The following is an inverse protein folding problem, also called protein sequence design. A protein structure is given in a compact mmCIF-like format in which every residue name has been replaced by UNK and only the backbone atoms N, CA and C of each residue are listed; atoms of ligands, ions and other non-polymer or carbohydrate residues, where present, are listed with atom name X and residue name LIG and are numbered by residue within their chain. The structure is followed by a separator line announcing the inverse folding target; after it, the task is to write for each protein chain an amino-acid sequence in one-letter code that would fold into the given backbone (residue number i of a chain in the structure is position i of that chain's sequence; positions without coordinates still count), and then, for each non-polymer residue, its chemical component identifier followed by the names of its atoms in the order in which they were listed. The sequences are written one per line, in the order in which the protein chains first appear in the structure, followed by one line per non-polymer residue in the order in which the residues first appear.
data_IF_609012054238
#
_entry.id   IF_609012054238
#
_cell.length_a   1.000
_cell.length_b   1.000
_cell.length_c   1.000
_cell.angle_alpha   90.00
_cell.angle_beta   90.00
_cell.angle_gamma   90.00
#
_symmetry.space_group_name_H-M   'P 1'
#
loop_
_entity.id
_entity.type
_entity.pdbx_description
1 polymer ?
#
# COMPACT_ATOMS: atom_id res chain seq x y z
N UNK A 1 13.92 8.65 15.28
CA UNK A 1 15.34 7.38 14.65
C UNK A 1 14.54 6.66 13.34
N UNK A 2 15.52 7.11 11.89
CA UNK A 2 15.59 6.74 10.98
C UNK A 2 15.79 5.00 10.84
N UNK A 3 14.58 4.45 11.28
CA UNK A 3 14.65 2.85 10.86
C UNK A 3 14.94 2.59 9.43
N UNK A 4 15.53 2.23 9.02
CA UNK A 4 16.07 1.89 7.91
C UNK A 4 17.37 1.32 7.32
N UNK A 5 18.19 0.76 7.92
CA UNK A 5 20.02 0.40 7.40
C UNK A 5 19.84 -0.51 6.00
N UNK A 6 20.42 -0.10 5.44
CA UNK A 6 20.77 -1.90 4.51
C UNK A 6 22.31 -1.40 4.12
N UNK A 7 22.59 -2.70 4.52
CA UNK A 7 24.55 -3.08 3.55
C UNK A 7 25.54 -2.21 3.48
N UNK A 8 25.84 -1.33 3.43
CA UNK A 8 26.64 -0.24 2.71
C UNK A 8 26.88 0.73 4.11
N UNK A 9 26.30 0.89 5.02
CA UNK A 9 26.43 2.05 5.94
C UNK A 9 26.78 3.15 5.69
N UNK A 10 26.04 3.47 4.72
CA UNK A 10 25.78 5.22 4.20
C UNK A 10 24.50 5.08 4.51
N UNK A 11 24.60 6.76 4.56
CA UNK A 11 22.94 7.74 5.20
C UNK A 11 22.59 7.66 3.69
N UNK A 12 21.18 7.36 3.60
CA UNK A 12 20.39 6.97 2.46
C UNK A 12 18.56 7.68 2.99
N UNK A 13 18.32 8.33 2.30
CA UNK A 13 16.56 8.67 2.55
C UNK A 13 16.23 6.97 2.18
N UNK A 14 15.11 6.77 3.39
CA UNK A 14 14.20 5.71 3.42
C UNK A 14 13.30 6.05 2.15
N UNK A 15 12.98 4.47 1.85
CA UNK A 15 12.11 4.56 0.41
C UNK A 15 11.08 4.76 0.87
N UNK A 16 10.70 4.76 2.09
CA UNK A 16 9.02 4.88 2.52
C UNK A 16 9.00 7.08 2.58
N UNK A 17 9.92 7.64 3.31
CA UNK A 17 9.89 8.88 3.53
C UNK A 17 10.25 9.17 2.09
N UNK A 18 11.31 9.00 1.12
CA UNK A 18 10.77 9.46 -0.26
C UNK A 18 9.83 9.29 -0.90
N UNK A 19 8.76 8.40 -0.81
CA UNK A 19 7.69 7.73 -1.28
C UNK A 19 6.48 8.54 -0.56
N UNK A 20 6.74 8.76 0.43
CA UNK A 20 5.46 9.90 0.90
C UNK A 20 6.26 11.13 0.94
N UNK A 21 7.06 11.81 0.34
CA UNK A 21 7.36 13.12 -0.12
C UNK A 21 6.88 13.51 -1.53
N UNK A 22 7.14 12.22 -2.34
CA UNK A 22 6.33 12.43 -3.45
C UNK A 22 5.38 12.60 -3.75
N UNK A 23 4.38 11.70 -2.94
CA UNK A 23 2.68 11.78 -2.81
C UNK A 23 2.51 13.60 -2.13
N UNK A 24 3.48 14.01 -1.10
CA UNK A 24 2.71 15.55 -0.77
C UNK A 24 2.64 16.23 -2.21
N UNK A 25 3.63 16.05 -3.05
CA UNK A 25 3.83 16.94 -4.20
C UNK A 25 3.30 16.32 -5.52
N UNK A 26 2.22 14.89 -5.36
CA UNK A 26 0.94 14.63 -6.47
C UNK A 26 1.83 13.82 -7.13
N UNK A 27 3.89 13.00 -7.02
CA UNK A 27 4.74 12.53 -7.46
C UNK A 27 4.15 11.06 -7.05
N UNK A 28 4.20 10.05 -7.99
CA UNK A 28 4.57 8.44 -7.76
C UNK A 28 5.82 7.87 -7.58
N UNK A 29 6.61 6.82 -7.22
CA UNK A 29 7.12 6.06 -7.85
C UNK A 29 6.83 5.15 -8.70
N UNK A 30 7.88 4.79 -9.91
CA UNK A 30 7.65 3.90 -10.78
C UNK A 30 8.99 2.95 -10.39
N UNK A 31 10.32 2.84 -11.05
CA UNK A 31 10.94 1.61 -11.73
C UNK A 31 12.52 2.04 -10.28
N UNK A 32 12.55 0.95 -9.32
CA UNK A 32 13.60 1.01 -8.77
C UNK A 32 14.71 0.14 -9.51
N UNK A 33 15.77 0.97 -10.08
CA UNK A 33 16.63 -0.06 -10.66
C UNK A 33 18.27 -0.33 -9.83
N UNK A 34 18.63 -1.38 -9.48
CA UNK A 34 19.50 -1.72 -8.91
C UNK A 34 21.58 -0.91 -9.70
N UNK A 35 21.69 -0.41 -8.94
CA UNK A 35 23.39 0.44 -9.88
C UNK A 35 24.52 -0.20 -8.73
N UNK A 36 24.86 -1.61 -9.31
CA UNK A 36 26.15 -2.38 -8.74
C UNK A 36 24.96 -2.84 -7.31
N UNK A 37 26.39 -3.15 -6.26
CA UNK A 37 25.53 -4.06 -5.11
C UNK A 37 24.86 -3.17 -4.09
N UNK A 38 25.37 -2.03 -4.05
CA UNK A 38 24.93 -1.28 -2.17
C UNK A 38 24.26 0.26 -3.18
N UNK A 39 23.74 0.15 -3.99
CA UNK A 39 23.12 1.26 -4.36
C UNK A 39 21.89 1.00 -5.90
N UNK A 40 20.64 2.41 -5.41
CA UNK A 40 19.95 2.00 -6.45
C UNK A 40 19.54 3.50 -6.87
N UNK A 41 18.39 3.75 -8.14
CA UNK A 41 18.00 4.81 -8.67
C UNK A 41 16.55 4.19 -8.28
N UNK A 42 16.37 5.10 -7.69
CA UNK A 42 14.29 5.19 -7.67
C UNK A 42 13.43 6.09 -8.72
N UNK A 43 13.10 5.62 -9.48
CA UNK A 43 12.42 6.96 -10.62
C UNK A 43 11.30 6.78 -9.89
N UNK A 44 10.53 8.62 -9.70
CA UNK A 44 10.01 9.37 -9.18
C UNK A 44 9.16 9.95 -10.61
N UNK A 45 7.53 9.68 -10.53
CA UNK A 45 7.25 10.75 -11.84
C UNK A 45 5.75 11.59 -11.72
N UNK A 46 5.69 12.46 -12.33
CA UNK A 46 4.41 13.22 -12.07
C UNK A 46 3.56 12.41 -12.01
N UNK A 47 2.03 12.35 -11.09
CA UNK A 47 1.24 11.45 -11.63
C UNK A 47 0.31 11.82 -13.18
N UNK A 48 -0.05 10.46 -13.56
CA UNK A 48 -1.00 10.73 -15.15
C UNK A 48 -2.00 11.33 -14.18
N UNK A 49 -3.03 12.22 -14.83
CA UNK A 49 -4.40 12.80 -14.47
C UNK A 49 -5.85 11.64 -14.96
N UNK A 50 -6.33 11.38 -13.75
CA UNK A 50 -7.66 10.43 -13.85
C UNK A 50 -6.86 9.12 -13.67
N UNK A 51 -5.48 8.74 -13.62
CA UNK A 51 -4.80 7.31 -12.84
C UNK A 51 -5.51 6.53 -11.59
N UNK A 52 -5.58 5.35 -11.42
CA UNK A 52 -6.33 5.31 -9.97
C UNK A 52 -5.39 5.29 -9.24
N UNK A 53 -5.73 5.47 -8.09
CA UNK A 53 -4.62 5.42 -6.65
C UNK A 53 -4.63 3.97 -5.61
N UNK A 54 -3.67 3.27 -5.83
CA UNK A 54 -3.22 2.07 -5.20
C UNK A 54 -3.86 2.44 -3.42
N UNK A 55 -4.88 1.52 -3.21
CA UNK A 55 -4.69 1.66 -1.68
C UNK A 55 -3.86 1.70 -0.24
N UNK A 56 -2.92 1.33 -1.15
CA UNK A 56 -1.60 1.77 -0.16
C UNK A 56 -1.07 3.28 0.01
N UNK A 57 -0.94 3.62 -1.50
CA UNK A 57 -1.14 4.75 -1.31
C UNK A 57 -1.83 6.28 -0.96
N UNK A 58 -3.37 5.87 -1.23
CA UNK A 58 -4.33 6.56 -0.41
C UNK A 58 -4.22 6.39 0.95
N UNK A 59 -3.97 5.04 1.60
CA UNK A 59 -3.54 5.35 3.19
C UNK A 59 -2.66 6.45 3.35
N UNK A 60 -1.09 6.08 2.58
CA UNK A 60 -0.70 7.23 3.17
C UNK A 60 -0.32 8.95 2.94
N UNK A 61 -1.51 8.60 1.63
CA UNK A 61 -1.79 10.34 1.60
C UNK A 61 -2.69 10.49 2.43
N UNK A 62 -3.80 9.99 2.76
CA UNK A 62 -4.42 10.25 4.19
C UNK A 62 -3.75 10.55 5.23
N UNK A 63 -3.02 9.59 5.67
CA UNK A 63 -1.80 10.25 6.94
C UNK A 63 -1.20 11.59 6.83
N UNK A 64 -0.61 11.37 5.52
CA UNK A 64 0.37 13.01 5.05
C UNK A 64 -0.94 14.15 4.94
N UNK A 65 -2.34 14.11 4.91
CA UNK A 65 -3.09 14.98 5.06
C UNK A 65 -3.12 15.47 6.32
N UNK A 66 -3.57 14.41 7.43
CA UNK A 66 -4.06 13.86 8.14
C UNK A 66 -2.61 14.76 9.39
N UNK A 67 -1.46 14.57 9.07
CA UNK A 67 -0.27 15.16 9.37
C UNK A 67 -0.07 16.60 9.06
N UNK A 68 -0.46 17.12 8.54
CA UNK A 68 -0.45 18.68 7.21
C UNK A 68 0.51 18.42 6.98
N UNK A 69 1.46 17.19 6.20
CA UNK A 69 2.20 17.63 5.48
C UNK A 69 2.28 17.39 4.02
N UNK A 70 0.72 17.02 3.56
CA UNK A 70 0.64 17.40 2.28
C UNK A 70 0.58 18.56 1.62
N UNK A 71 0.83 18.97 0.63
CA UNK A 71 0.89 20.26 0.01
C UNK A 71 -0.26 20.67 -1.04
N UNK A 72 -0.59 21.66 -1.77
CA UNK A 72 -1.25 22.26 -2.40
C UNK A 72 -1.73 21.12 -4.03
N UNK A 73 -0.12 21.69 -4.25
CA UNK A 73 0.00 20.51 -5.71
C UNK A 73 -0.72 19.33 -5.08
N UNK A 74 0.09 18.05 -3.96
CA UNK A 74 -0.27 16.69 -3.83
C UNK A 74 -1.67 16.91 -4.08
N UNK A 75 -2.81 18.32 -3.08
CA UNK A 75 -4.08 17.78 -3.00
C UNK A 75 -4.62 18.20 -4.14
N UNK A 76 -4.39 18.55 -5.39
CA UNK A 76 -4.78 19.34 -6.64
C UNK A 76 -4.47 17.68 -7.69
N UNK A 77 -3.56 17.32 -7.45
CA UNK A 77 -3.32 15.62 -8.32
C UNK A 77 -3.89 14.55 -7.81
N UNK A 78 -3.90 14.23 -6.16
CA UNK A 78 -4.63 12.84 -5.89
C UNK A 78 -6.72 13.79 -5.90
N UNK A 79 -7.04 14.89 -5.70
CA UNK A 79 -8.18 14.88 -6.04
C UNK A 79 -9.13 14.28 -5.13
N UNK A 80 -10.28 14.02 -5.08
CA UNK A 80 -11.48 13.08 -4.78
C UNK A 80 -10.89 11.58 -4.03
N UNK A 81 -9.47 11.27 -4.78
CA UNK A 81 -9.30 9.83 -4.04
C UNK A 81 -8.27 10.31 -3.07
N UNK A 82 -8.14 11.65 -2.64
CA UNK A 82 -7.63 11.57 -0.92
C UNK A 82 -9.02 11.54 -0.10
N UNK A 83 -10.02 11.14 -0.42
CA UNK A 83 -11.30 10.77 0.25
C UNK A 83 -11.16 9.64 0.66
N UNK A 84 -12.21 9.53 2.33
CA UNK A 84 -11.66 7.94 2.35
C UNK A 84 -13.18 7.38 1.76
N UNK A 85 -12.39 6.35 1.72
CA UNK A 85 -13.78 5.20 0.95
C UNK A 85 -13.90 3.86 2.28
N UNK A 86 -14.68 3.31 2.51
CA UNK A 86 -15.27 2.76 3.64
C UNK A 86 -14.31 1.18 2.90
N UNK A 87 -14.34 0.34 3.55
CA UNK A 87 -13.77 -0.52 3.59
C UNK A 87 -14.74 -1.82 2.76
N UNK A 88 -15.01 -1.48 1.36
CA UNK A 88 -15.78 -2.89 0.60
C UNK A 88 -14.93 -4.18 -0.02
N UNK A 89 -15.35 -4.96 1.34
CA UNK A 89 -15.11 -6.13 1.37
C UNK A 89 -16.48 -7.48 0.42
N UNK A 90 -16.46 -7.86 -0.65
CA UNK A 90 -17.69 -8.76 -1.04
C UNK A 90 -17.66 -10.14 -0.32
N UNK A 91 -18.75 -10.91 -0.18
CA UNK A 91 -19.11 -11.72 0.22
C UNK A 91 -17.88 -12.80 0.26
N UNK A 92 -17.58 -13.57 -1.21
CA UNK A 92 -16.84 -14.39 -1.73
C UNK A 92 -15.57 -14.01 -0.96
N UNK A 93 -14.68 -13.11 -1.00
CA UNK A 93 -13.83 -12.33 0.05
C UNK A 93 -14.02 -12.93 1.55
N UNK A 94 -14.59 -12.55 1.98
CA UNK A 94 -15.46 -12.78 3.58
C UNK A 94 -15.40 -14.22 3.49
N UNK A 95 -16.13 -15.22 3.21
CA UNK A 95 -16.22 -16.42 2.92
C UNK A 95 -15.25 -17.27 2.92
N UNK A 96 -14.14 -17.12 2.00
CA UNK A 96 -12.86 -17.29 1.73
C UNK A 96 -11.84 -17.56 3.43
N UNK A 97 -12.01 -15.71 3.69
CA UNK A 97 -11.28 -15.75 5.29
C UNK A 97 -12.14 -16.59 6.65
N UNK A 98 -13.57 -16.83 6.66
CA UNK A 98 -14.28 -17.44 7.18
C UNK A 98 -13.97 -19.00 7.08
N UNK A 99 -13.83 -19.97 6.11
CA UNK A 99 -13.23 -21.20 5.63
C UNK A 99 -11.87 -21.35 6.20
N UNK A 100 -11.09 -20.71 5.65
CA UNK A 100 -9.58 -21.17 6.53
C UNK A 100 -9.49 -20.86 8.41
N UNK A 101 -8.99 -22.06 8.80
CA UNK A 101 -9.12 -21.97 10.72
C UNK A 101 -8.37 -20.78 10.87
N UNK A 102 -9.06 -19.89 11.54
CA UNK A 102 -8.20 -18.55 12.58
C UNK A 102 -8.03 -17.43 11.64
N UNK A 103 -8.31 -17.83 10.21
CA UNK A 103 -8.17 -16.45 9.46
C UNK A 103 -8.84 -15.01 9.61
N UNK A 104 -10.37 -15.75 9.89
CA UNK A 104 -11.33 -14.57 10.24
C UNK A 104 -10.99 -14.16 11.43
N UNK A 105 -10.75 -14.54 12.44
CA UNK A 105 -10.18 -13.81 13.81
C UNK A 105 -9.12 -12.88 14.10
N UNK A 106 -8.11 -13.21 13.21
CA UNK A 106 -6.47 -12.55 12.76
C UNK A 106 -6.97 -11.29 12.00
N UNK A 107 -7.57 -11.75 11.09
CA UNK A 107 -7.94 -10.39 10.10
C UNK A 107 -8.68 -9.36 10.73
N UNK A 108 -9.61 -9.46 11.62
CA UNK A 108 -10.84 -8.51 12.81
C UNK A 108 -9.58 -7.66 13.23
N UNK A 109 -8.29 -8.77 13.80
CA UNK A 109 -7.56 -8.27 14.81
C UNK A 109 -6.51 -7.23 14.41
N UNK A 110 -6.44 -7.32 12.88
CA UNK A 110 -5.31 -6.46 11.92
C UNK A 110 -5.32 -5.14 12.18
N UNK A 111 -4.70 -4.05 11.98
CA UNK A 111 -4.97 -2.78 12.13
C UNK A 111 -5.78 -2.43 10.79
N UNK A 112 -6.17 -1.10 10.97
CA UNK A 112 -7.77 -0.73 9.95
C UNK A 112 -6.99 -0.24 8.91
N UNK A 113 -5.84 -0.01 8.59
CA UNK A 113 -4.94 0.44 7.56
C UNK A 113 -4.84 -1.01 7.11
N UNK A 114 -4.21 -1.76 7.62
CA UNK A 114 -3.66 -3.29 6.89
C UNK A 114 -4.72 -3.34 6.28
N UNK A 115 -5.97 -3.18 7.22
CA UNK A 115 -7.37 -4.41 6.46
C UNK A 115 -7.68 -3.90 5.34
N UNK A 116 -7.90 -1.88 5.04
CA UNK A 116 -8.13 -1.99 4.33
C UNK A 116 -6.80 -2.32 3.08
N UNK A 117 -5.60 -1.74 3.16
CA UNK A 117 -4.60 -2.51 2.13
C UNK A 117 -4.88 -3.09 1.11
N UNK A 118 -5.29 -4.32 2.23
CA UNK A 118 -4.78 -5.94 1.53
C UNK A 118 -6.29 -6.34 1.26
N UNK A 119 -7.99 -5.95 1.46
CA UNK A 119 -8.54 -6.19 0.88
C UNK A 119 -8.97 -5.17 -0.35
N UNK A 120 -8.59 -3.96 -0.49
CA UNK A 120 -8.10 -3.05 -1.15
C UNK A 120 -7.56 -3.99 -2.86
N UNK A 121 -5.84 -4.39 -2.49
CA UNK A 121 -5.56 -5.34 -3.03
C UNK A 121 -5.85 -6.43 -3.75
N UNK A 122 -6.56 -6.81 -3.40
CA UNK A 122 -7.48 -8.07 -3.29
C UNK A 122 -8.70 -8.17 -4.52
N UNK A 123 -9.46 -7.00 -3.77
CA UNK A 123 -10.54 -6.55 -4.83
C UNK A 123 -10.05 -5.91 -6.16
N UNK A 124 -8.60 -5.06 -5.96
CA UNK A 124 -8.22 -4.40 -7.34
C UNK A 124 -7.95 -5.38 -8.50
N UNK A 125 -8.10 -6.68 -7.93
CA UNK A 125 -7.48 -7.68 -9.24
C UNK A 125 -9.06 -8.49 -9.83
N UNK A 126 -10.22 -8.06 -9.20
CA UNK A 126 -11.20 -8.54 -9.91
C UNK A 126 -11.59 -8.99 -11.62
N UNK A 127 -10.86 -7.56 -12.06
CA UNK A 127 -10.98 -7.83 -13.49
C UNK A 127 -10.33 -8.65 -14.08
N UNK A 128 -9.69 -9.47 -13.34
CA UNK A 128 -8.43 -10.63 -13.42
C UNK A 128 -8.35 -11.95 -13.34
N UNK A 129 -9.34 -12.76 -13.45
CA UNK A 129 -9.66 -13.83 -12.25
C UNK A 129 -8.56 -14.55 -11.87
N UNK A 130 -7.63 -14.87 -12.50
CA UNK A 130 -6.42 -15.48 -12.06
C UNK A 130 -5.96 -14.81 -10.78
N UNK A 131 -5.62 -13.96 -11.24
CA UNK A 131 -4.71 -13.01 -10.38
C UNK A 131 -5.64 -12.43 -9.07
N UNK A 132 -6.80 -12.31 -9.16
CA UNK A 132 -7.93 -12.10 -8.15
C UNK A 132 -7.54 -13.36 -7.03
N UNK A 133 -8.40 -14.95 -7.68
CA UNK A 133 -7.24 -16.20 -6.98
C UNK A 133 -6.48 -16.24 -6.21
N UNK A 134 -5.19 -16.23 -6.77
CA UNK A 134 -3.94 -16.36 -6.67
C UNK A 134 -4.04 -15.21 -4.69
N UNK A 135 -4.28 -13.64 -5.64
CA UNK A 135 -4.39 -12.77 -4.56
C UNK A 135 -5.09 -13.76 -3.14
N UNK A 136 -6.30 -13.96 -3.48
CA UNK A 136 -7.21 -14.15 -2.34
C UNK A 136 -6.67 -15.40 -1.71
N UNK A 137 -5.98 -16.15 -2.25
CA UNK A 137 -5.20 -17.38 -1.64
C UNK A 137 -4.40 -16.96 -0.79
N UNK A 138 -3.28 -16.39 -1.45
CA UNK A 138 -2.03 -15.69 -1.12
C UNK A 138 -2.47 -14.99 0.67
N UNK A 139 -3.34 -14.07 0.52
CA UNK A 139 -3.84 -13.33 1.31
C UNK A 139 -4.55 -13.98 2.82
N UNK A 140 -5.50 -15.39 2.09
CA UNK A 140 -6.04 -15.88 3.18
C UNK A 140 -4.80 -17.03 4.06
N UNK A 141 -4.19 -17.45 3.16
CA UNK A 141 -2.70 -18.15 3.58
C UNK A 141 -2.10 -17.68 5.18
N UNK A 142 -1.89 -16.05 4.64
CA UNK A 142 -1.08 -15.59 5.62
C UNK A 142 -1.70 -15.05 6.62
N UNK A 143 -3.14 -14.68 6.53
CA UNK A 143 -3.97 -14.15 7.63
C UNK A 143 -4.22 -15.85 8.71
N UNK A 144 -4.36 -16.51 8.13
CA UNK A 144 -4.21 -18.07 8.60
C UNK A 144 -2.98 -17.95 10.15
N UNK A 145 -2.08 -17.95 9.20
CA UNK A 145 -0.54 -17.68 9.94
C UNK A 145 -0.51 -16.43 11.00
N UNK A 146 -1.32 -16.22 10.97
CA UNK A 146 -1.44 -14.29 11.62
C UNK A 146 -0.34 -14.06 11.38
N UNK A 147 0.16 -13.53 10.11
CA UNK A 147 1.27 -12.92 8.88
C UNK A 147 0.89 -11.58 8.73
N UNK A 148 1.31 -10.61 8.94
CA UNK A 148 0.96 -9.72 8.32
C UNK A 148 2.44 -9.47 6.80
N UNK A 149 1.85 -8.47 6.02
CA UNK A 149 2.80 -8.92 4.62
C UNK A 149 2.62 -7.17 4.00
N UNK A 150 3.73 -6.82 2.87
CA UNK A 150 4.02 -6.16 2.72
C UNK A 150 4.26 -4.56 3.49
N UNK A 151 5.32 -3.47 3.12
CA UNK A 151 5.17 -2.52 3.27
C UNK A 151 4.17 -1.84 4.26
N UNK A 152 3.88 -2.42 5.11
CA UNK A 152 2.68 -1.77 5.89
C UNK A 152 2.79 -1.53 7.22
N UNK A 153 2.98 -0.13 7.63
CA UNK A 153 2.91 -0.25 9.37
C UNK A 153 2.24 -0.10 9.68
#
# INVERSE_FOLDING_TARGET
MPSGGAASGRTRISYNDAVDEALCFGWIDSINKPLGTDRYAQRFTPRRPNSKLSAMNRERAQRLVAAGRMTKAGQRALGDQLKARPLRMRADVRAALRAAPGAWTHFRRFPASYRRIRIGWVEGARDRPEEFRKRLRYFVAMTAKNKRYGMVR
#
